data_IF_654988019058
#
_entry.id   IF_654988019058
#
_cell.length_a   1.000
_cell.length_b   1.000
_cell.length_c   1.000
_cell.angle_alpha   90.00
_cell.angle_beta   90.00
_cell.angle_gamma   90.00
#
_symmetry.space_group_name_H-M   'P 1'
#
loop_
_entity.id
_entity.type
_entity.pdbx_description
1 polymer ?
#
# COMPACT_ATOMS: atom_id res chain seq x y z
N UNK A 1 -0.32 -11.91 -22.23
CA UNK A 1 0.20 -12.47 -21.72
C UNK A 1 0.17 -12.63 -20.02
N UNK A 2 0.20 -13.51 -19.33
CA UNK A 2 -0.41 -13.09 -17.85
C UNK A 2 0.80 -12.22 -17.16
N UNK A 3 0.10 -11.29 -16.19
CA UNK A 3 1.06 -10.40 -15.98
C UNK A 3 2.22 -11.50 -14.62
N UNK A 4 3.37 -10.39 -14.24
CA UNK A 4 4.79 -11.36 -13.30
C UNK A 4 3.89 -11.77 -12.29
N UNK A 5 2.53 -11.16 -11.89
CA UNK A 5 1.89 -11.04 -10.65
C UNK A 5 1.08 -12.21 -10.42
N UNK A 6 0.33 -12.63 -11.86
CA UNK A 6 -0.63 -14.05 -12.07
C UNK A 6 0.79 -15.28 -12.47
N UNK A 7 1.68 -15.13 -12.77
CA UNK A 7 2.43 -15.71 -12.76
C UNK A 7 3.02 -16.34 -11.31
N UNK A 8 3.49 -15.75 -10.63
CA UNK A 8 4.16 -15.86 -9.53
C UNK A 8 3.58 -14.77 -8.45
N UNK A 9 2.38 -14.68 -7.45
CA UNK A 9 2.29 -13.89 -6.48
C UNK A 9 2.91 -13.71 -5.52
N UNK A 10 3.73 -14.70 -5.13
CA UNK A 10 4.54 -14.90 -3.88
C UNK A 10 6.05 -14.10 -4.34
N UNK A 11 5.86 -14.33 -5.25
CA UNK A 11 7.34 -13.18 -5.32
C UNK A 11 7.35 -11.87 -5.64
N UNK A 12 6.27 -11.55 -6.28
CA UNK A 12 5.93 -10.26 -6.52
C UNK A 12 5.55 -9.76 -4.92
N UNK A 13 4.47 -9.80 -4.05
CA UNK A 13 4.46 -9.83 -2.81
C UNK A 13 6.18 -9.54 -2.47
N UNK A 14 6.91 -10.20 -1.92
CA UNK A 14 8.15 -10.06 -1.70
C UNK A 14 9.16 -9.30 -2.16
N UNK A 15 8.93 -8.90 -3.36
CA UNK A 15 9.85 -7.95 -4.13
C UNK A 15 8.94 -6.64 -3.72
N UNK A 16 7.63 -6.17 -3.83
CA UNK A 16 7.24 -5.35 -3.19
C UNK A 16 7.42 -4.89 -1.72
N UNK A 17 7.71 -6.19 -0.76
CA UNK A 17 7.81 -5.65 0.85
C UNK A 17 9.79 -5.14 0.61
N UNK A 18 10.18 -6.02 -0.05
CA UNK A 18 11.61 -5.66 0.08
C UNK A 18 11.83 -4.27 -0.50
N UNK A 19 11.73 -3.40 -1.78
CA UNK A 19 11.18 -2.10 -1.93
C UNK A 19 10.89 -1.75 -0.74
N UNK A 20 9.88 -1.33 -0.07
CA UNK A 20 9.38 -0.78 1.14
C UNK A 20 10.50 -0.81 2.00
N UNK A 21 10.69 -2.03 2.79
CA UNK A 21 11.81 -2.25 3.52
C UNK A 21 13.48 -1.05 3.17
N UNK A 22 13.92 -1.47 1.86
CA UNK A 22 14.93 -1.00 1.84
C UNK A 22 14.94 1.05 1.19
N UNK A 23 13.84 1.41 0.73
CA UNK A 23 13.40 2.52 0.30
C UNK A 23 12.91 3.27 1.20
N UNK A 24 12.27 2.83 2.37
CA UNK A 24 11.54 3.84 3.44
C UNK A 24 10.74 4.37 2.20
N UNK A 25 9.31 4.27 1.46
CA UNK A 25 8.87 5.25 -0.04
C UNK A 25 8.29 5.49 0.98
N UNK A 26 7.79 7.44 0.64
CA UNK A 26 6.29 7.84 0.88
C UNK A 26 5.60 7.21 -0.02
N UNK A 27 4.12 8.03 0.25
CA UNK A 27 3.22 7.34 -0.44
C UNK A 27 2.89 7.63 -2.00
N UNK A 28 4.09 8.39 -2.59
CA UNK A 28 4.11 8.82 -3.63
C UNK A 28 5.34 8.06 -4.68
N UNK A 29 6.03 7.26 -3.96
CA UNK A 29 7.07 6.23 -4.26
C UNK A 29 6.05 4.90 -3.92
N UNK A 30 5.26 4.61 -3.15
CA UNK A 30 4.53 3.46 -2.81
C UNK A 30 3.41 3.27 -4.52
N UNK A 31 2.87 4.16 -4.80
CA UNK A 31 1.93 4.23 -5.97
C UNK A 31 2.65 4.01 -6.89
N UNK A 32 3.91 4.96 -7.00
CA UNK A 32 5.00 4.55 -8.44
C UNK A 32 5.44 3.08 -8.65
N UNK A 33 5.75 2.84 -7.46
CA UNK A 33 6.24 0.99 -6.95
C UNK A 33 5.02 0.16 -7.69
N UNK A 34 3.80 0.45 -7.28
CA UNK A 34 2.93 -0.56 -7.27
C UNK A 34 2.71 -0.48 -9.05
N UNK A 35 2.76 0.53 -9.69
CA UNK A 35 2.89 0.90 -11.36
C UNK A 35 3.43 0.20 -11.96
N UNK A 36 4.93 0.24 -11.63
CA UNK A 36 6.20 -0.82 -11.94
C UNK A 36 6.00 -2.83 -12.11
N UNK A 37 5.42 -2.70 -10.56
CA UNK A 37 5.40 -4.32 -10.40
C UNK A 37 3.74 -4.71 -11.05
N UNK A 38 3.06 -4.19 -10.92
CA UNK A 38 1.67 -4.57 -11.12
C UNK A 38 0.91 -4.25 -12.50
N UNK A 39 0.27 -4.87 -13.41
CA UNK A 39 -0.70 -4.54 -14.44
C UNK A 39 -2.05 -3.58 -13.94
N UNK A 40 -2.45 -2.46 -14.29
CA UNK A 40 -3.71 -2.24 -13.92
C UNK A 40 -4.92 -2.68 -13.55
N UNK A 41 -4.77 -3.98 -13.67
CA UNK A 41 -5.65 -4.82 -13.64
C UNK A 41 -5.46 -5.79 -12.13
N UNK A 42 -4.12 -6.04 -12.12
CA UNK A 42 -3.67 -6.50 -11.05
C UNK A 42 -3.34 -5.38 -9.44
N UNK A 43 -2.81 -4.13 -10.10
CA UNK A 43 -3.25 -2.73 -9.44
C UNK A 43 -4.80 -3.10 -8.94
N UNK A 44 -5.44 -2.89 -9.66
CA UNK A 44 -6.92 -2.68 -8.78
C UNK A 44 -7.06 -3.90 -7.82
N UNK A 45 -6.89 -5.06 -8.18
CA UNK A 45 -7.00 -6.31 -7.25
C UNK A 45 -6.22 -5.87 -5.98
N UNK A 46 -4.89 -5.15 -5.87
CA UNK A 46 -4.38 -5.54 -4.62
C UNK A 46 -5.25 -3.79 -3.87
N UNK A 47 -5.10 -3.06 -4.62
CA UNK A 47 -5.94 -1.70 -4.09
C UNK A 47 -7.08 -2.07 -3.30
N UNK A 48 -8.04 -2.76 -3.79
CA UNK A 48 -9.02 -3.18 -3.52
C UNK A 48 -9.38 -4.01 -2.83
N UNK A 49 -8.35 -5.05 -2.53
CA UNK A 49 -8.07 -6.23 -1.09
C UNK A 49 -7.72 -5.15 -0.27
N UNK A 50 -6.35 -4.46 -0.43
CA UNK A 50 -5.97 -3.57 0.83
C UNK A 50 -7.20 -2.55 1.55
N UNK A 51 -7.80 -2.42 0.36
CA UNK A 51 -9.24 -1.63 1.12
C UNK A 51 -10.08 -2.17 1.89
N UNK A 52 -10.36 -3.72 1.16
CA UNK A 52 -11.01 -4.22 2.87
C UNK A 52 -10.90 -5.08 3.89
N UNK A 53 -9.23 -5.15 3.46
CA UNK A 53 -8.53 -5.50 4.70
C UNK A 53 -8.47 -4.46 5.65
N UNK A 54 -8.57 -3.18 5.38
CA UNK A 54 -8.14 -1.76 6.11
C UNK A 54 -9.68 -1.43 6.71
N UNK A 55 -10.80 -1.82 6.43
CA UNK A 55 -12.21 -1.59 6.63
C UNK A 55 -12.43 -2.84 7.76
N UNK A 56 -11.62 -4.11 7.49
CA UNK A 56 -12.34 -4.74 8.93
C UNK A 56 -10.93 -4.61 9.71
N UNK A 57 -10.15 -4.36 9.82
CA UNK A 57 -9.03 -3.70 10.67
C UNK A 57 -9.35 -2.87 11.62
N UNK A 58 -10.36 -1.80 10.95
CA UNK A 58 -11.41 -0.72 12.00
C UNK A 58 -12.61 -1.47 12.44
N UNK A 59 -13.17 -2.07 11.52
CA UNK A 59 -13.85 -2.55 12.35
C UNK A 59 -13.91 -3.64 13.54
N UNK A 60 -13.23 -4.00 13.33
CA UNK A 60 -12.93 -4.75 14.51
C UNK A 60 -11.86 -4.31 15.85
N UNK A 61 -11.84 -2.82 15.37
CA UNK A 61 -10.98 -1.92 16.70
C UNK A 61 -9.47 -2.06 16.27
N UNK A 62 -8.62 -2.70 15.61
CA UNK A 62 -7.28 -3.19 15.44
C UNK A 62 -6.79 -1.97 14.44
N UNK A 63 -7.27 -0.90 13.97
CA UNK A 63 -6.96 0.46 13.37
C UNK A 63 -8.19 1.22 14.12
N UNK A 64 -7.62 2.56 14.37
CA UNK A 64 -8.22 3.58 14.60
C UNK A 64 -8.43 4.84 13.09
N UNK A 65 -9.39 5.41 12.98
CA UNK A 65 -10.29 6.29 12.16
C UNK A 65 -10.65 5.42 10.87
N UNK A 66 -10.66 6.30 9.73
CA UNK A 66 -11.52 6.05 8.59
C UNK A 66 -10.42 5.25 7.56
N UNK A 67 -11.37 4.25 6.61
CA UNK A 67 -10.44 3.93 5.55
C UNK A 67 -9.65 4.85 4.72
N UNK A 68 -10.42 5.96 4.17
CA UNK A 68 -9.50 7.05 3.05
C UNK A 68 -8.27 7.82 4.26
N UNK A 69 -7.85 7.57 6.03
CA UNK A 69 -7.16 8.07 6.28
C UNK A 69 -5.98 7.07 6.82
N UNK A 70 -6.52 5.45 6.46
CA UNK A 70 -5.32 5.10 6.76
C UNK A 70 -4.91 4.46 5.49
N UNK A 71 -5.92 4.56 4.11
CA UNK A 71 -4.96 4.24 2.37
C UNK A 71 -6.13 5.10 1.84
N UNK A 72 -5.27 6.33 1.79
CA UNK A 72 -5.44 7.63 1.00
C UNK A 72 -5.84 6.92 -0.62
N UNK A 73 -6.72 7.15 -0.93
CA UNK A 73 -6.68 7.58 -2.87
C UNK A 73 -5.92 8.25 -3.62
N UNK A 74 -5.39 9.59 -2.42
CA UNK A 74 -5.24 10.66 -3.51
C UNK A 74 -3.38 10.79 -2.13
N UNK A 75 -2.67 11.09 -2.76
CA UNK A 75 -1.10 11.74 -2.09
C UNK A 75 -1.44 12.13 -0.84
N UNK A 76 -1.55 11.86 0.24
CA UNK A 76 -1.92 12.34 1.48
C UNK A 76 -0.73 13.86 2.30
N UNK A 77 0.26 13.81 1.50
CA UNK A 77 1.76 14.75 1.68
C UNK A 77 1.75 14.37 3.31
N UNK A 78 1.94 13.33 3.55
CA UNK A 78 2.47 13.26 5.07
C UNK A 78 3.62 13.19 5.06
N UNK A 79 4.09 14.31 5.91
CA UNK A 79 5.28 15.16 6.38
C UNK A 79 5.65 14.41 7.34
N UNK A 80 7.19 13.45 6.84
CA UNK A 80 7.83 12.43 8.31
C UNK A 80 8.21 13.09 9.52
N UNK A 81 8.65 14.73 9.15
CA UNK A 81 9.39 15.43 10.11
C UNK A 81 8.04 16.04 10.76
N UNK A 82 6.77 16.13 10.69
CA UNK A 82 5.47 16.01 11.59
C UNK A 82 5.21 14.99 12.71
N UNK A 83 4.74 14.66 13.86
CA UNK A 83 5.21 14.00 14.69
C UNK A 83 3.79 13.36 14.69
N UNK A 84 2.68 13.65 14.36
CA UNK A 84 1.25 13.23 14.24
C UNK A 84 1.63 12.22 13.15
N UNK A 85 2.20 12.38 11.74
CA UNK A 85 2.48 11.62 11.08
C UNK A 85 3.49 10.01 11.07
N UNK A 86 4.87 10.46 11.73
CA UNK A 86 6.11 9.60 12.15
C UNK A 86 5.39 7.86 12.21
N UNK A 87 4.32 7.80 13.01
CA UNK A 87 3.53 6.58 13.16
C UNK A 87 3.25 5.72 11.87
N UNK A 88 3.29 6.48 10.91
CA UNK A 88 2.75 5.73 9.58
C UNK A 88 3.64 5.57 8.65
N UNK A 89 5.21 5.79 9.12
CA UNK A 89 6.09 5.34 8.39
C UNK A 89 6.76 4.03 9.36
N UNK A 90 6.29 3.53 9.86
CA UNK A 90 6.74 2.61 11.09
C UNK A 90 6.15 1.27 10.52
#
# INVERSE_FOLDING_TARGET
MPGTYQEDPDKMAKAFEMMIKLQDPDWKHIDAILEMLFDSTEREMVVKTSRWFVEEQILTGNLSGTLDFNLPTVDPKWDRYVPMFRERFK
#
